data_IF_950867863413
#
_entry.id   IF_950867863413
#
_cell.length_a   1.000
_cell.length_b   1.000
_cell.length_c   1.000
_cell.angle_alpha   90.00
_cell.angle_beta   90.00
_cell.angle_gamma   90.00
#
_symmetry.space_group_name_H-M   'P 1'
#
loop_
_entity.id
_entity.type
_entity.pdbx_description
1 polymer ?
#
# COMPACT_ATOMS: atom_id res chain seq x y z
N UNK A 1 0.67 -34.78 -4.31
CA UNK A 1 0.83 -33.37 -3.63
C UNK A 1 1.55 -32.02 -4.26
N UNK A 2 1.08 -31.62 -4.88
CA UNK A 2 2.07 -30.39 -5.47
C UNK A 2 2.76 -29.81 -4.78
N UNK A 3 4.09 -29.70 -4.01
CA UNK A 3 4.49 -28.59 -3.56
C UNK A 3 4.16 -27.15 -3.47
N UNK A 4 3.96 -26.57 -2.24
CA UNK A 4 3.08 -25.11 -2.05
C UNK A 4 4.46 -24.64 -2.53
N UNK A 5 4.51 -22.87 -3.29
CA UNK A 5 5.37 -22.44 -3.44
C UNK A 5 5.35 -21.48 -1.96
N UNK A 6 6.49 -21.49 -1.76
CA UNK A 6 7.07 -20.52 0.04
C UNK A 6 7.23 -19.12 -0.49
N UNK A 7 5.76 -18.25 -0.30
CA UNK A 7 6.25 -16.96 -0.11
C UNK A 7 6.88 -16.23 0.83
N UNK A 8 7.91 -15.85 1.04
CA UNK A 8 8.38 -14.86 2.13
C UNK A 8 8.35 -13.41 2.14
N UNK A 9 7.57 -12.95 3.58
CA UNK A 9 7.06 -11.41 3.14
C UNK A 9 7.72 -10.47 4.13
N UNK A 10 8.39 -9.59 4.10
CA UNK A 10 9.08 -8.52 4.93
C UNK A 10 8.30 -7.33 4.75
N UNK A 11 7.07 -7.20 5.77
CA UNK A 11 6.05 -5.62 6.15
C UNK A 11 6.68 -5.02 7.14
N UNK A 12 5.73 -4.01 7.39
CA UNK A 12 6.25 -3.50 8.45
C UNK A 12 5.98 -1.77 7.99
N UNK A 13 5.92 -0.73 8.96
CA UNK A 13 5.79 0.50 9.20
C UNK A 13 6.90 1.51 7.95
N UNK A 14 6.35 2.34 7.11
CA UNK A 14 7.70 3.24 6.89
C UNK A 14 8.73 3.60 7.77
N UNK A 15 9.95 3.69 7.11
CA UNK A 15 10.96 3.82 7.91
C UNK A 15 11.61 3.11 8.72
N UNK A 16 11.09 1.99 8.71
CA UNK A 16 11.65 0.92 9.79
C UNK A 16 12.72 0.01 9.42
N UNK A 17 13.28 0.14 8.31
CA UNK A 17 14.37 -0.10 7.51
C UNK A 17 14.55 -1.43 6.22
N UNK A 18 13.26 -2.02 6.15
CA UNK A 18 12.83 -2.95 5.36
C UNK A 18 13.96 -3.11 4.14
N UNK A 19 13.97 -2.23 2.90
CA UNK A 19 14.72 -2.34 2.35
C UNK A 19 16.21 -2.64 2.49
N UNK A 20 16.80 -2.21 3.74
CA UNK A 20 18.25 -2.41 3.66
C UNK A 20 18.29 -4.29 4.21
N UNK A 21 17.28 -4.60 5.35
CA UNK A 21 17.23 -5.83 5.23
C UNK A 21 16.78 -6.72 4.34
N UNK A 22 15.90 -6.30 3.47
CA UNK A 22 15.62 -6.97 2.39
C UNK A 22 16.51 -7.30 1.15
N UNK A 23 17.40 -6.64 0.86
CA UNK A 23 18.27 -6.44 -0.17
C UNK A 23 19.27 -7.33 0.64
N UNK A 24 19.61 -7.29 1.57
CA UNK A 24 20.61 -7.99 2.27
C UNK A 24 20.76 -9.44 2.07
N UNK A 25 19.25 -9.74 2.66
CA UNK A 25 18.53 -11.40 2.60
C UNK A 25 18.59 -11.56 1.31
N UNK A 26 17.97 -11.21 0.11
CA UNK A 26 17.97 -11.49 -0.84
C UNK A 26 19.01 -11.81 -2.07
N UNK A 27 20.69 -11.30 -1.45
CA UNK A 27 21.33 -11.55 -1.90
C UNK A 27 22.28 -12.50 -1.38
N UNK A 28 21.99 -12.45 0.32
CA UNK A 28 22.60 -13.82 0.82
C UNK A 28 21.81 -15.35 0.23
N UNK A 29 20.50 -15.17 0.00
CA UNK A 29 19.67 -16.31 -0.47
C UNK A 29 19.59 -16.73 -1.85
N UNK A 30 19.73 -15.40 -2.84
CA UNK A 30 20.11 -15.79 -4.06
C UNK A 30 18.09 -15.63 -4.52
N UNK A 31 17.61 -14.86 -3.81
CA UNK A 31 16.36 -14.70 -4.01
C UNK A 31 15.77 -13.21 -4.43
N UNK A 32 14.53 -12.84 -5.06
CA UNK A 32 13.96 -12.12 -5.85
C UNK A 32 13.41 -11.29 -5.27
N UNK A 33 13.74 -9.86 -5.33
CA UNK A 33 12.36 -8.90 -4.53
C UNK A 33 11.45 -8.43 -5.76
N UNK A 34 9.84 -8.76 -5.15
CA UNK A 34 8.42 -8.18 -5.43
C UNK A 34 8.16 -6.99 -4.27
N UNK A 35 8.20 -6.15 -4.91
CA UNK A 35 7.71 -4.71 -4.24
C UNK A 35 6.17 -5.11 -4.13
N UNK A 36 6.24 -4.34 -2.93
CA UNK A 36 4.46 -4.14 -2.09
C UNK A 36 4.41 -2.80 -1.96
N UNK A 37 4.41 -1.73 -2.21
CA UNK A 37 4.21 -0.42 -2.64
C UNK A 37 3.25 -0.27 -3.47
N UNK A 38 2.37 0.60 -2.94
CA UNK A 38 1.00 1.10 -3.36
C UNK A 38 1.33 2.17 -4.11
N UNK A 39 2.98 3.04 -4.15
CA UNK A 39 3.22 4.19 -4.57
C UNK A 39 4.29 4.15 -5.24
N UNK A 40 5.33 2.87 -5.15
CA UNK A 40 6.49 2.63 -5.90
C UNK A 40 6.26 1.95 -6.87
N UNK A 41 4.96 1.68 -7.26
CA UNK A 41 4.59 1.02 -8.69
C UNK A 41 4.35 2.27 -10.10
N UNK A 42 4.36 3.38 -9.62
CA UNK A 42 4.35 4.02 -10.60
C UNK A 42 5.82 4.77 -10.63
N UNK A 43 6.34 5.12 -12.30
CA UNK A 43 7.06 5.47 -12.56
C UNK A 43 7.02 6.82 -12.57
N UNK A 44 8.46 7.38 -12.81
CA UNK A 44 9.35 8.93 -12.28
C UNK A 44 8.32 9.67 -10.75
N UNK A 45 8.08 8.56 -9.86
CA UNK A 45 7.74 9.16 -8.72
C UNK A 45 8.92 8.00 -7.51
N UNK A 46 9.95 8.82 -7.50
CA UNK A 46 11.04 7.95 -6.82
C UNK A 46 11.65 8.84 -5.37
N UNK A 47 11.35 10.04 -5.49
CA UNK A 47 11.68 10.84 -3.98
C UNK A 47 10.81 10.50 -3.58
N UNK A 48 9.32 11.46 -3.10
CA UNK A 48 8.00 10.84 -2.38
C UNK A 48 8.09 10.24 -1.93
N UNK A 49 7.97 8.36 -3.04
CA UNK A 49 7.84 6.81 -2.66
C UNK A 49 8.96 6.32 -1.32
N UNK A 50 10.08 7.29 -1.81
CA UNK A 50 11.66 7.10 -1.17
C UNK A 50 11.76 5.06 -1.91
N UNK A 51 11.52 5.22 -3.27
CA UNK A 51 12.30 4.08 -4.35
C UNK A 51 13.43 3.73 -4.17
N UNK A 52 13.70 2.93 -4.18
CA UNK A 52 15.14 2.03 -3.60
C UNK A 52 16.31 2.50 -5.19
N UNK A 53 17.10 3.44 -4.52
CA UNK A 53 18.21 3.05 -5.86
C UNK A 53 18.52 2.28 -6.70
N UNK A 54 19.52 2.27 -7.59
CA UNK A 54 19.94 0.98 -8.19
C UNK A 54 21.01 0.51 -7.39
N UNK A 55 21.71 1.23 -6.84
CA UNK A 55 22.84 1.33 -5.65
C UNK A 55 22.39 0.50 -4.66
N UNK A 56 21.17 0.89 -3.83
CA UNK A 56 20.08 0.36 -2.95
C UNK A 56 19.95 -0.95 -3.03
N UNK A 57 19.52 -1.03 -4.43
CA UNK A 57 19.16 -2.28 -4.55
C UNK A 57 20.26 -3.60 -4.73
N UNK A 58 21.19 -3.24 -4.73
CA UNK A 58 22.82 -3.95 -4.62
C UNK A 58 22.66 -5.64 -5.98
N UNK A 59 22.11 -4.91 -7.04
CA UNK A 59 22.08 -6.21 -7.92
C UNK A 59 20.82 -7.10 -8.14
N UNK A 60 20.33 -6.80 -6.67
CA UNK A 60 19.23 -7.91 -6.60
C UNK A 60 17.90 -7.55 -7.54
N UNK A 61 17.12 -8.18 -8.61
CA UNK A 61 15.92 -7.90 -9.62
C UNK A 61 14.61 -7.27 -8.11
N UNK A 62 14.33 -6.17 -9.13
CA UNK A 62 12.81 -5.85 -8.12
C UNK A 62 11.91 -6.04 -9.15
N UNK A 63 10.87 -6.48 -8.69
CA UNK A 63 9.84 -6.61 -9.69
C UNK A 63 8.94 -5.41 -9.02
N UNK A 64 7.47 -5.16 -9.78
CA UNK A 64 6.25 -4.50 -9.60
C UNK A 64 6.68 -3.58 -8.49
N UNK A 65 7.69 -3.15 -9.56
CA UNK A 65 7.91 -1.32 -9.36
C UNK A 65 8.23 -0.91 -11.09
N UNK A 66 8.07 0.66 -10.85
CA UNK A 66 7.84 1.22 -11.99
C UNK A 66 6.93 0.58 -13.42
N UNK A 67 5.68 -0.05 -12.93
CA UNK A 67 5.12 -0.81 -13.50
C UNK A 67 3.53 0.13 -14.11
N UNK A 68 3.46 1.20 -14.34
CA UNK A 68 2.43 2.47 -14.26
C UNK A 68 2.69 3.40 -14.31
N UNK A 69 2.16 4.35 -15.47
CA UNK A 69 1.89 5.64 -15.54
C UNK A 69 1.18 6.39 -14.36
N UNK A 70 1.81 7.55 -13.71
CA UNK A 70 1.20 8.35 -12.52
C UNK A 70 -0.34 8.68 -13.15
N UNK A 71 -0.65 8.85 -14.16
CA UNK A 71 -2.05 8.70 -14.65
C UNK A 71 -2.45 7.74 -14.82
N UNK A 72 -1.88 5.89 -14.47
CA UNK A 72 -2.96 5.08 -14.45
C UNK A 72 -3.62 4.83 -13.59
N UNK A 73 -4.75 3.75 -13.84
CA UNK A 73 -5.42 3.44 -12.25
C UNK A 73 -4.77 2.27 -12.25
N UNK A 74 -4.13 2.19 -11.35
CA UNK A 74 -3.91 0.44 -10.88
C UNK A 74 -4.82 0.21 -9.42
N UNK A 75 -5.52 -0.89 -9.74
CA UNK A 75 -5.71 -1.64 -8.63
C UNK A 75 -5.18 -2.62 -7.40
N UNK A 76 -6.00 -3.35 -6.58
CA UNK A 76 -5.46 -4.01 -5.37
C UNK A 76 -5.27 -5.38 -6.37
N UNK A 77 -6.47 -5.46 -7.53
CA UNK A 77 -6.71 -6.50 -7.93
C UNK A 77 -5.82 -6.53 -9.28
N UNK A 78 -5.60 -5.81 -9.71
CA UNK A 78 -4.40 -5.56 -10.76
C UNK A 78 -3.46 -6.11 -9.85
N UNK A 79 -2.92 -5.49 -9.21
CA UNK A 79 -1.97 -5.69 -7.93
C UNK A 79 -1.51 -7.51 -7.89
N UNK A 80 -2.54 -7.64 -7.35
CA UNK A 80 -3.03 -9.42 -7.15
C UNK A 80 -2.39 -10.77 -8.44
N UNK A 81 -3.06 -10.28 -9.65
CA UNK A 81 -2.86 -10.78 -10.46
C UNK A 81 -1.82 -10.65 -10.82
N UNK A 82 -1.07 -9.43 -11.19
CA UNK A 82 0.20 -9.54 -11.57
C UNK A 82 1.48 -10.10 -10.88
N UNK A 83 0.93 -9.95 -9.26
CA UNK A 83 1.56 -10.76 -8.15
C UNK A 83 1.75 -12.49 -8.59
N UNK A 84 0.54 -12.88 -8.49
CA UNK A 84 0.26 -14.51 -8.30
C UNK A 84 0.99 -15.02 -9.60
N UNK A 85 0.99 -14.12 -10.87
CA UNK A 85 1.30 -14.64 -12.43
C UNK A 85 2.91 -14.42 -12.36
N UNK A 86 3.55 -13.42 -11.46
CA UNK A 86 4.55 -13.31 -11.27
C UNK A 86 5.55 -14.46 -10.71
N UNK A 87 4.91 -14.48 -9.19
CA UNK A 87 5.04 -15.74 -8.60
C UNK A 87 5.05 -17.16 -9.27
N UNK A 88 4.64 -17.39 -10.00
CA UNK A 88 4.71 -18.68 -10.83
C UNK A 88 5.82 -18.65 -11.98
N UNK A 89 5.48 -17.76 -12.66
CA UNK A 89 6.38 -17.48 -13.73
C UNK A 89 8.05 -17.62 -12.70
N UNK A 90 8.12 -17.21 -11.71
CA UNK A 90 9.60 -17.35 -11.11
C UNK A 90 9.95 -18.45 -10.66
N UNK A 91 8.79 -19.50 -9.85
CA UNK A 91 9.26 -20.58 -9.56
C UNK A 91 9.03 -21.71 -10.39
N UNK A 92 8.64 -21.49 -11.94
CA UNK A 92 9.19 -22.26 -13.18
C UNK A 92 10.71 -22.12 -13.30
N UNK A 93 11.18 -21.18 -13.05
CA UNK A 93 12.62 -20.87 -13.27
C UNK A 93 13.63 -21.32 -11.85
N UNK A 94 13.14 -21.45 -10.86
CA UNK A 94 13.46 -22.35 -9.73
C UNK A 94 13.86 -20.71 -8.70
N UNK A 95 13.09 -19.89 -9.00
CA UNK A 95 13.64 -18.13 -8.06
C UNK A 95 12.22 -18.20 -7.12
N UNK A 96 13.57 -17.96 -6.11
CA UNK A 96 12.28 -17.94 -4.67
C UNK A 96 12.28 -16.61 -4.85
N UNK A 97 10.87 -16.08 -4.15
CA UNK A 97 10.64 -14.74 -3.87
C UNK A 97 10.36 -14.51 -2.16
N UNK A 98 11.03 -12.75 -2.57
CA UNK A 98 10.96 -12.19 -1.17
C UNK A 98 9.78 -11.01 -0.86
N UNK A 99 8.26 -10.82 -0.82
CA UNK A 99 8.07 -9.69 -0.77
C UNK A 99 8.06 -8.33 0.06
N UNK A 100 8.30 -7.35 -0.30
CA UNK A 100 8.75 -6.19 0.18
C UNK A 100 7.81 -5.07 0.50
N UNK A 101 7.42 -4.61 1.48
CA UNK A 101 6.46 -3.09 1.58
C UNK A 101 5.50 -3.14 2.66
N UNK A 102 4.83 -2.04 2.83
CA UNK A 102 4.27 -1.51 3.89
C UNK A 102 2.50 -1.24 3.31
N UNK A 103 2.43 -1.84 2.11
CA UNK A 103 1.12 -1.86 1.62
C UNK A 103 -0.08 -2.92 2.39
N UNK A 104 -0.31 -2.68 3.37
CA UNK A 104 -1.51 -4.20 4.43
C UNK A 104 -2.26 -4.68 3.35
N UNK A 105 -3.35 -4.12 2.64
CA UNK A 105 -4.16 -4.27 1.76
C UNK A 105 -3.67 -5.45 0.48
N UNK A 106 -2.66 -4.91 -0.04
CA UNK A 106 -1.76 -5.57 -1.01
C UNK A 106 -1.43 -7.15 -0.18
N UNK A 107 -0.91 -7.02 1.21
CA UNK A 107 -0.29 -8.21 1.71
C UNK A 107 -2.22 -8.91 2.00
N UNK A 108 -2.70 -8.48 2.39
CA UNK A 108 -4.26 -8.70 2.42
C UNK A 108 -4.44 -9.50 1.48
N UNK A 109 -4.42 -9.05 0.04
CA UNK A 109 -5.13 -9.50 -0.54
C UNK A 109 -4.63 -10.91 -1.93
N UNK A 110 -3.13 -11.13 -1.16
CA UNK A 110 -2.46 -12.60 -1.31
C UNK A 110 -2.86 -13.16 -0.60
N UNK A 111 -3.08 -13.05 1.03
CA UNK A 111 -2.76 -14.03 1.77
C UNK A 111 -4.71 -14.77 1.98
N UNK A 112 -5.61 -13.78 1.61
CA UNK A 112 -7.54 -14.02 2.43
C UNK A 112 -7.95 -14.38 1.09
N UNK A 113 -8.84 -14.99 0.72
CA UNK A 113 -10.22 -14.75 0.14
C UNK A 113 -11.09 -13.44 -0.10
N UNK A 114 -10.51 -12.74 -0.42
CA UNK A 114 -11.02 -11.30 -0.42
C UNK A 114 -12.66 -11.47 -1.94
N UNK A 115 -13.38 -10.77 -1.31
CA UNK A 115 -14.32 -10.27 -2.25
C UNK A 115 -13.31 -8.99 -2.82
N UNK A 116 -12.81 -9.21 -4.29
CA UNK A 116 -12.04 -8.48 -4.69
C UNK A 116 -12.89 -7.79 -5.49
N UNK A 117 -14.20 -7.01 -5.80
CA UNK A 117 -15.34 -7.15 -6.38
C UNK A 117 -14.81 -6.83 -7.88
N UNK A 118 -15.18 -7.66 -8.31
CA UNK A 118 -15.01 -7.97 -10.13
C UNK A 118 -15.52 -6.60 -10.86
N UNK A 119 -16.71 -5.70 -9.99
CA UNK A 119 -17.06 -4.45 -10.38
C UNK A 119 -16.32 -3.26 -10.74
N UNK A 120 -16.31 -2.87 -11.59
CA UNK A 120 -15.75 -1.58 -12.37
C UNK A 120 -16.21 -0.54 -11.11
N UNK A 121 -15.37 0.19 -11.56
CA UNK A 121 -15.79 1.86 -10.64
C UNK A 121 -16.39 2.42 -11.45
N UNK A 122 -17.58 3.18 -11.12
CA UNK A 122 -18.75 3.50 -11.37
C UNK A 122 -18.28 5.62 -10.59
N UNK A 123 -17.58 5.98 -11.76
CA UNK A 123 -17.11 6.98 -11.06
C UNK A 123 -18.35 8.20 -11.25
N UNK A 124 -19.49 7.89 -11.97
CA UNK A 124 -20.27 9.38 -12.13
C UNK A 124 -21.40 8.70 -10.56
N UNK A 125 -21.18 7.90 -10.19
CA UNK A 125 -22.12 7.18 -9.01
C UNK A 125 -21.17 8.40 -7.75
N UNK A 126 -19.75 7.95 -7.93
CA UNK A 126 -18.86 8.39 -6.94
C UNK A 126 -18.74 9.87 -6.59
N UNK A 127 -18.96 10.63 -8.08
CA UNK A 127 -18.89 12.28 -7.91
C UNK A 127 -20.31 12.13 -7.14
N UNK A 128 -21.36 12.00 -7.67
CA UNK A 128 -22.85 12.09 -7.29
C UNK A 128 -22.86 11.92 -5.38
N UNK A 129 -22.25 10.55 -5.20
CA UNK A 129 -22.54 10.68 -3.28
C UNK A 129 -21.49 11.51 -2.80
N UNK A 130 -19.72 11.64 -3.28
CA UNK A 130 -19.03 12.35 -2.48
C UNK A 130 -19.57 13.41 -2.52
N UNK A 131 -19.80 14.00 -3.71
CA UNK A 131 -20.83 15.38 -3.22
C UNK A 131 -21.99 15.41 -2.41
N UNK A 132 -22.76 14.54 -2.03
CA UNK A 132 -23.48 14.39 -0.94
C UNK A 132 -22.60 14.35 0.15
N UNK A 133 -21.88 13.66 0.56
CA UNK A 133 -20.59 12.84 1.78
C UNK A 133 -20.23 14.29 2.27
N UNK A 134 -20.26 15.81 1.56
CA UNK A 134 -20.00 17.06 2.03
C UNK A 134 -20.48 17.21 3.03
N UNK A 135 -21.52 16.87 3.49
CA UNK A 135 -22.29 17.51 4.51
C UNK A 135 -22.56 16.79 5.60
N UNK A 136 -22.41 16.47 7.02
CA UNK A 136 -23.08 15.51 7.79
C UNK A 136 -24.70 14.74 7.71
N UNK A 137 -25.75 15.31 6.71
CA UNK A 137 -27.00 15.11 6.60
C UNK A 137 -26.90 14.34 5.44
N UNK A 138 -26.06 14.09 5.05
CA UNK A 138 -25.36 13.76 3.33
C UNK A 138 -24.62 11.96 3.47
N UNK A 139 -24.19 12.05 4.29
CA UNK A 139 -23.74 10.98 4.77
C UNK A 139 -24.31 10.22 5.35
N UNK A 140 -25.20 11.04 6.88
CA UNK A 140 -26.16 9.69 7.16
C UNK A 140 -27.16 9.15 5.94
N UNK A 141 -27.72 9.87 4.82
CA UNK A 141 -28.19 9.17 3.78
C UNK A 141 -27.89 8.17 3.18
N UNK A 142 -26.27 8.90 2.73
CA UNK A 142 -25.58 8.11 1.98
C UNK A 142 -25.79 6.32 2.70
N UNK A 143 -25.14 6.42 3.96
CA UNK A 143 -25.12 5.33 5.13
C UNK A 143 -26.43 4.40 5.30
N UNK A 144 -27.54 5.04 5.34
CA UNK A 144 -29.43 4.79 5.36
C UNK A 144 -29.69 3.79 3.79
N UNK A 145 -29.08 4.41 2.98
CA UNK A 145 -29.47 3.85 1.21
C UNK A 145 -28.28 2.74 1.77
N UNK A 146 -27.55 2.67 2.74
CA UNK A 146 -26.37 1.47 2.74
C UNK A 146 -27.34 0.40 3.38
N UNK A 147 -27.75 0.91 4.73
CA UNK A 147 -28.76 -0.29 5.44
C UNK A 147 -29.71 -0.96 4.41
N UNK A 148 -30.14 -0.04 3.96
CA UNK A 148 -31.55 -0.65 2.60
C UNK A 148 -30.51 -2.17 1.79
N UNK A 149 -29.51 -1.66 1.09
CA UNK A 149 -29.49 -2.48 -0.02
C UNK A 149 -28.37 -3.68 0.63
N UNK A 150 -27.55 -3.53 2.18
CA UNK A 150 -26.71 -4.46 2.71
C UNK A 150 -26.51 -3.88 4.35
N UNK A 151 -27.47 -3.96 5.33
CA UNK A 151 -27.68 -4.04 6.45
C UNK A 151 -26.69 -4.70 6.81
N UNK A 152 -25.50 -5.84 6.44
CA UNK A 152 -24.64 -6.58 7.18
C UNK A 152 -23.61 -5.94 7.20
N UNK A 153 -23.29 -5.01 5.78
CA UNK A 153 -21.72 -4.11 5.48
C UNK A 153 -22.67 -2.57 6.21
N UNK A 154 -23.55 -2.35 6.62
CA UNK A 154 -23.94 -1.10 7.18
C UNK A 154 -23.69 -0.78 8.84
N UNK A 155 -23.73 -2.24 9.05
CA UNK A 155 -23.84 -2.24 10.58
C UNK A 155 -21.78 -2.27 11.05
N UNK A 156 -21.53 -2.70 10.37
CA UNK A 156 -19.72 -2.57 9.99
C UNK A 156 -19.37 -1.84 9.92
N UNK A 157 -20.10 -0.75 9.35
CA UNK A 157 -18.94 0.61 8.77
C UNK A 157 -19.35 1.80 9.45
N UNK A 158 -18.67 2.30 10.12
CA UNK A 158 -19.36 3.97 10.89
C UNK A 158 -19.68 4.57 9.12
N UNK A 159 -20.51 5.50 9.61
CA UNK A 159 -20.75 6.62 8.99
C UNK A 159 -19.78 7.38 8.36
N UNK A 160 -18.51 7.52 9.13
CA UNK A 160 -17.99 8.23 8.02
C UNK A 160 -16.61 8.09 7.38
N UNK A 161 -17.17 6.45 7.29
CA UNK A 161 -16.04 5.68 6.13
C UNK A 161 -16.84 5.94 4.77
N UNK A 162 -17.12 6.75 4.12
CA UNK A 162 -17.56 7.30 3.55
C UNK A 162 -17.22 6.63 1.88
N UNK A 163 -15.84 6.23 1.88
CA UNK A 163 -14.98 5.30 0.96
C UNK A 163 -15.63 4.13 0.50
N UNK A 164 -15.70 3.54 2.08
CA UNK A 164 -16.25 2.25 1.76
C UNK A 164 -17.91 2.01 1.71
N UNK A 165 -18.99 2.95 2.36
CA UNK A 165 -19.85 2.75 2.46
C UNK A 165 -20.17 3.14 0.31
N UNK A 166 -19.69 4.08 0.03
CA UNK A 166 -19.94 4.11 -1.23
C UNK A 166 -19.26 2.64 -2.48
N UNK A 167 -18.19 2.24 -2.29
CA UNK A 167 -18.24 0.74 -2.48
C UNK A 167 -19.09 -0.16 -2.48
N UNK A 168 -19.69 0.20 -1.28
CA UNK A 168 -20.71 -0.74 -0.84
C UNK A 168 -21.71 -1.06 -1.74
N UNK A 169 -22.32 0.02 -2.10
CA UNK A 169 -23.34 0.60 -2.33
C UNK A 169 -23.04 0.46 -4.38
N UNK A 170 -21.80 0.92 -4.99
CA UNK A 170 -21.86 0.95 -6.36
C UNK A 170 -21.65 -0.41 -6.28
N UNK A 171 -20.97 -1.73 -5.76
CA UNK A 171 -21.12 -3.09 -5.96
C UNK A 171 -22.70 -3.66 -5.65
N UNK A 172 -23.38 -2.96 -5.44
CA UNK A 172 -24.79 -3.23 -4.91
C UNK A 172 -25.39 -3.09 -6.23
N UNK A 173 -25.61 -1.92 -6.68
CA UNK A 173 -25.57 -1.13 -7.62
C UNK A 173 -25.14 -2.23 -9.28
N UNK A 174 -24.31 -2.33 -9.32
CA UNK A 174 -23.64 -2.88 -10.75
C UNK A 174 -24.02 -4.69 -10.54
N UNK A 175 -24.34 -4.80 -9.57
CA UNK A 175 -24.46 -6.87 -9.38
C UNK A 175 -25.54 -7.01 -9.17
N UNK A 176 -26.67 -6.11 -8.18
CA UNK A 176 -27.55 -6.67 -7.38
C UNK A 176 -27.44 -7.22 -6.30
N UNK A 177 -26.33 -7.76 -5.60
CA UNK A 177 -25.96 -8.73 -5.01
C UNK A 177 -25.36 -7.64 -3.78
N UNK A 178 -25.57 -8.14 -2.35
CA UNK A 178 -25.21 -7.02 -1.35
C UNK A 178 -23.77 -7.72 -1.09
N UNK A 179 -22.84 -6.38 -1.11
CA UNK A 179 -20.97 -6.40 -0.65
C UNK A 179 -20.88 -7.65 -0.06
N UNK A 180 -21.51 -8.09 1.33
CA UNK A 180 -21.54 -8.61 2.25
C UNK A 180 -21.75 -10.10 1.66
N UNK A 181 -22.64 -10.31 0.15
CA UNK A 181 -23.13 -11.78 0.35
C UNK A 181 -22.22 -11.72 -1.40
N UNK A 182 -21.61 -10.94 -1.43
CA UNK A 182 -20.49 -10.81 -2.43
C UNK A 182 -19.70 -12.77 -2.66
N UNK A 183 -19.16 -13.10 -3.63
CA UNK A 183 -18.55 -14.31 -4.05
C UNK A 183 -17.04 -13.96 -3.55
N UNK A 184 -17.07 -14.71 -1.93
CA UNK A 184 -15.48 -14.55 -2.31
C UNK A 184 -14.80 -15.87 -3.23
N UNK A 185 -13.28 -15.07 -3.51
CA UNK A 185 -12.32 -16.42 -4.06
C UNK A 185 -12.04 -17.25 -2.83
N UNK A 186 -12.05 -18.54 -3.56
CA UNK A 186 -11.36 -19.45 -3.02
C UNK A 186 -10.08 -19.27 -2.35
N UNK A 187 -9.69 -20.14 -0.90
CA UNK A 187 -7.73 -19.79 -0.42
C UNK A 187 -7.60 -20.47 -1.49
N UNK A 188 -6.31 -19.82 -2.06
CA UNK A 188 -5.52 -20.50 -2.41
C UNK A 188 -4.37 -21.69 -1.97
N UNK A 189 -4.30 -22.66 -1.79
CA UNK A 189 -3.67 -23.66 -1.13
C UNK A 189 -2.38 -23.83 -1.64
N UNK A 190 -1.55 -22.92 -3.17
CA UNK A 190 -0.47 -23.19 -3.56
C UNK A 190 0.38 -22.49 -3.09
N UNK A 191 0.31 -21.66 -1.98
CA UNK A 191 1.01 -21.11 -1.76
C UNK A 191 1.12 -21.07 -0.32
N UNK A 192 2.29 -21.13 0.57
CA UNK A 192 2.58 -20.63 2.21
C UNK A 192 3.65 -19.48 2.20
N UNK A 193 2.79 -19.17 2.97
CA UNK A 193 2.92 -17.42 3.49
C UNK A 193 3.96 -17.70 4.45
N UNK A 194 4.91 -16.96 4.71
CA UNK A 194 6.30 -16.69 5.88
C UNK A 194 5.45 -15.23 6.05
N UNK A 195 5.21 -14.77 7.09
CA UNK A 195 5.71 -13.20 6.99
C UNK A 195 6.26 -12.70 8.41
N UNK A 196 7.00 -11.39 8.18
CA UNK A 196 8.03 -11.14 9.33
C UNK A 196 7.26 -9.64 8.93
N UNK A 197 6.57 -8.76 10.38
CA UNK A 197 6.37 -7.39 10.69
C UNK A 197 7.91 -6.88 11.17
N UNK A 198 8.47 -5.71 11.00
CA UNK A 198 9.40 -4.87 11.19
C UNK A 198 9.11 -3.91 12.03
N UNK A 199 9.07 -3.50 13.44
CA UNK A 199 8.71 -2.77 14.37
C UNK A 199 9.85 -2.57 15.10
N UNK A 200 9.49 -1.63 15.62
CA UNK A 200 11.03 -0.49 16.12
C UNK A 200 10.14 0.44 17.38
N UNK A 201 10.80 0.92 18.55
CA UNK A 201 10.68 1.91 19.45
C UNK A 201 9.87 3.16 18.52
N UNK A 202 8.55 3.91 19.12
CA UNK A 202 8.18 4.81 18.67
C UNK A 202 8.94 5.90 18.31
N UNK A 203 9.47 6.27 19.48
CA UNK A 203 10.72 7.76 19.39
C UNK A 203 11.59 7.21 17.84
N UNK A 204 12.44 6.35 18.40
CA UNK A 204 13.47 5.58 16.73
C UNK A 204 12.74 5.85 15.71
N UNK A 205 11.46 5.72 15.38
CA UNK A 205 10.41 5.48 14.05
C UNK A 205 10.57 6.57 13.69
N UNK A 206 9.61 7.79 14.76
CA UNK A 206 9.73 9.11 14.20
C UNK A 206 10.24 9.99 14.05
N UNK A 207 12.08 9.74 14.56
CA UNK A 207 13.01 10.18 14.41
C UNK A 207 13.50 9.77 12.87
N UNK A 208 13.46 8.67 12.52
CA UNK A 208 13.76 8.16 11.25
C UNK A 208 13.06 8.70 10.37
N UNK A 209 11.34 8.77 10.33
CA UNK A 209 10.66 9.76 9.70
C UNK A 209 10.96 11.17 9.57
N UNK A 210 11.79 11.72 10.75
CA UNK A 210 11.91 12.92 10.74
C UNK A 210 13.35 13.38 9.26
N UNK A 211 14.03 12.44 9.59
CA UNK A 211 15.03 12.71 8.52
C UNK A 211 14.86 12.19 7.47
N UNK A 212 14.06 11.17 7.31
CA UNK A 212 13.40 10.88 5.61
C UNK A 212 12.76 11.92 5.30
N UNK A 213 11.71 12.74 5.51
CA UNK A 213 11.21 14.00 5.18
C UNK A 213 12.17 15.02 4.92
N UNK A 214 12.97 15.35 5.66
CA UNK A 214 14.05 16.29 5.13
C UNK A 214 15.33 15.66 4.37
N UNK A 215 15.46 14.42 3.72
CA UNK A 215 15.76 13.90 2.85
C UNK A 215 15.32 14.02 1.71
N UNK A 216 14.03 14.02 1.62
CA UNK A 216 13.39 14.26 0.87
C UNK A 216 13.09 15.63 -0.14
N UNK A 217 12.92 16.49 0.59
CA UNK A 217 12.69 17.92 0.79
C UNK A 217 14.22 18.16 0.21
N UNK A 218 15.25 17.60 0.81
CA UNK A 218 16.57 18.28 0.22
C UNK A 218 17.24 17.10 -1.12
N UNK A 219 16.10 16.28 -1.80
CA UNK A 219 16.95 15.94 -2.95
C UNK A 219 15.87 16.05 -3.64
N UNK A 220 14.72 16.90 -3.71
CA UNK A 220 14.43 17.84 -4.50
C UNK A 220 12.90 17.61 -5.03
N UNK A 221 12.16 16.55 -3.93
CA UNK A 221 10.61 16.29 -3.58
C UNK A 221 9.48 17.44 -4.45
N UNK A 222 10.20 19.04 -4.16
CA UNK A 222 9.32 19.99 -4.87
C UNK A 222 9.32 19.82 -6.43
N UNK A 223 10.50 19.50 -6.87
CA UNK A 223 10.72 19.60 -8.37
C UNK A 223 10.49 18.41 -8.90
N UNK A 224 10.40 17.21 -8.03
CA UNK A 224 9.58 15.59 -9.34
C UNK A 224 7.88 16.01 -9.05
N UNK A 225 7.66 16.56 -8.06
CA UNK A 225 6.20 17.46 -7.88
C UNK A 225 5.22 17.63 -9.31
N UNK A 226 6.58 19.20 -9.29
CA UNK A 226 6.26 20.21 -10.52
C UNK A 226 6.60 19.21 -11.61
N UNK A 227 7.66 18.65 -11.92
CA UNK A 227 7.98 17.89 -13.00
C UNK A 227 6.55 16.94 -13.65
N UNK A 228 5.80 16.23 -12.29
CA UNK A 228 4.73 15.44 -12.81
C UNK A 228 3.52 16.42 -12.90
N UNK A 229 3.48 17.50 -12.60
CA UNK A 229 2.23 18.18 -12.97
C UNK A 229 2.60 19.10 -14.46
N UNK A 230 3.68 19.53 -14.70
CA UNK A 230 4.88 20.24 -15.90
C UNK A 230 3.90 18.73 -17.29
N UNK A 231 4.22 17.62 -16.83
CA UNK A 231 4.09 16.48 -17.94
C UNK A 231 1.97 16.50 -17.81
N UNK A 232 1.82 17.21 -17.39
CA UNK A 232 0.08 17.18 -17.54
C UNK A 232 -0.52 15.56 -16.71
N UNK A 233 0.18 15.35 -15.13
CA UNK A 233 -0.74 14.38 -14.33
C UNK A 233 -1.16 15.41 -13.50
N UNK A 234 -2.34 14.74 -13.27
CA UNK A 234 -3.50 15.70 -13.22
C UNK A 234 -3.53 15.46 -11.48
N UNK A 235 -4.16 16.78 -10.57
CA UNK A 235 -3.72 16.90 -9.16
C UNK A 235 -4.47 15.81 -8.37
N UNK A 236 -5.58 15.50 -9.12
CA UNK A 236 -6.79 14.38 -8.25
C UNK A 236 -6.16 13.03 -9.01
N UNK A 237 -5.29 12.91 -9.58
CA UNK A 237 -4.85 11.16 -10.12
C UNK A 237 -4.24 10.93 -8.41
N UNK A 238 -4.76 9.48 -8.37
CA UNK A 238 -4.22 8.55 -7.46
C UNK A 238 -3.29 8.64 -7.10
N UNK A 239 -1.76 8.50 -7.81
CA UNK A 239 -0.71 8.44 -7.80
C UNK A 239 -0.57 10.22 -6.73
N UNK A 240 -0.96 11.17 -7.35
CA UNK A 240 -0.69 12.35 -6.68
C UNK A 240 -1.42 12.47 -5.40
N UNK A 241 -2.06 11.80 -4.72
CA UNK A 241 -3.03 11.54 -3.11
C UNK A 241 -1.81 10.93 -2.49
N UNK A 242 -0.64 10.47 -2.89
CA UNK A 242 0.47 9.95 -2.31
C UNK A 242 0.74 11.02 -1.05
N UNK A 243 1.42 10.31 0.01
CA UNK A 243 2.25 11.15 1.48
C UNK A 243 3.33 11.72 0.45
N UNK A 244 3.70 13.00 0.38
CA UNK A 244 4.35 13.91 -0.50
C UNK A 244 4.04 14.68 -1.09
N UNK A 245 3.38 13.82 -2.15
CA UNK A 245 2.95 14.86 -3.23
C UNK A 245 1.37 15.97 -3.19
N UNK A 246 0.23 14.97 -2.49
CA UNK A 246 -0.48 16.18 -2.53
C UNK A 246 -0.19 17.16 -1.65
N UNK A 247 0.97 17.14 -0.39
CA UNK A 247 1.08 17.94 0.49
C UNK A 247 1.77 19.46 -0.21
N UNK A 248 2.60 18.99 -1.24
CA UNK A 248 3.47 19.15 -2.27
C UNK A 248 2.97 20.38 -3.47
N UNK A 249 1.91 19.89 -3.53
CA UNK A 249 0.57 20.66 -4.45
C UNK A 249 0.68 22.42 -4.31
N UNK A 250 -0.09 22.72 -2.44
CA UNK A 250 -0.14 23.95 -2.54
C UNK A 250 0.84 24.41 -2.31
N UNK A 251 2.10 24.34 -1.74
CA UNK A 251 3.74 24.56 -1.60
C UNK A 251 3.84 25.25 -3.26
N UNK A 252 3.72 24.64 -4.10
CA UNK A 252 4.05 24.91 -5.99
C UNK A 252 3.60 25.74 -6.21
N UNK A 253 1.73 25.80 -5.79
CA UNK A 253 1.00 27.13 -6.08
C UNK A 253 1.58 28.58 -5.65
N UNK A 254 2.44 28.01 -4.41
CA UNK A 254 2.37 29.34 -3.81
C UNK A 254 1.66 29.63 -2.24
N UNK A 255 0.66 28.79 -2.06
CA UNK A 255 -0.84 28.64 -1.11
C UNK A 255 0.13 28.51 0.60
N UNK A 256 1.07 27.54 0.28
CA UNK A 256 1.90 27.85 1.60
C UNK A 256 3.74 27.70 1.37
N UNK A 257 4.34 27.93 2.48
CA UNK A 257 5.48 27.43 2.51
C UNK A 257 6.21 25.83 2.55
N UNK A 258 7.78 25.77 1.56
CA UNK A 258 7.88 24.37 2.04
C UNK A 258 8.20 24.06 3.34
N UNK A 259 8.39 24.60 4.58
CA UNK A 259 8.35 23.95 5.81
C UNK A 259 6.91 23.58 6.13
N UNK A 260 5.78 24.21 5.84
CA UNK A 260 4.40 23.90 5.96
C UNK A 260 3.75 22.48 5.61
N UNK A 261 4.24 22.33 4.19
CA UNK A 261 4.23 21.17 3.47
C UNK A 261 5.30 20.17 4.14
N UNK A 262 6.36 19.98 4.22
CA UNK A 262 7.19 19.33 5.65
C UNK A 262 6.50 18.51 6.62
N UNK A 263 6.16 19.91 7.25
CA UNK A 263 5.14 19.49 8.46
C UNK A 263 3.97 18.54 8.34
N UNK A 264 2.90 19.00 7.35
CA UNK A 264 2.14 17.90 6.88
C UNK A 264 2.65 16.45 6.23
N UNK A 265 3.31 16.49 5.59
CA UNK A 265 4.10 15.03 5.36
C UNK A 265 4.74 14.36 6.34
N UNK A 266 5.14 15.21 7.61
CA UNK A 266 5.48 14.66 8.72
C UNK A 266 4.53 13.86 9.57
N UNK A 267 3.46 14.94 9.96
CA UNK A 267 2.11 14.79 10.21
C UNK A 267 1.57 13.23 9.93
N UNK A 268 1.17 13.34 8.32
CA UNK A 268 0.80 12.56 7.65
C UNK A 268 1.58 10.95 7.96
N UNK A 269 2.75 11.05 7.26
CA UNK A 269 3.67 9.69 7.55
C UNK A 269 3.44 8.90 8.62
N UNK A 270 3.42 9.79 10.04
CA UNK A 270 3.55 9.29 11.32
C UNK A 270 2.05 8.53 11.89
N UNK A 271 1.10 9.08 10.89
CA UNK A 271 -0.61 8.50 10.60
C UNK A 271 -0.71 7.42 10.05
N UNK A 272 0.68 7.58 9.06
CA UNK A 272 -0.06 6.30 8.17
C UNK A 272 0.86 5.11 8.81
N UNK A 273 2.21 5.42 9.47
CA UNK A 273 3.13 4.34 10.01
C UNK A 273 1.81 3.96 10.76
N UNK A 274 1.36 4.61 12.33
CA UNK A 274 0.27 4.22 13.23
C UNK A 274 -0.38 3.24 12.58
N UNK A 275 -1.46 3.40 11.02
CA UNK A 275 -2.08 2.74 10.76
C UNK A 275 -1.64 1.25 9.82
N UNK A 276 -0.05 1.43 9.54
CA UNK A 276 -0.11 0.15 9.14
C UNK A 276 0.23 -0.88 9.97
N UNK A 277 0.76 -0.27 11.37
CA UNK A 277 0.51 -1.07 12.51
C UNK A 277 -0.03 -1.76 12.56
N UNK A 278 -1.72 -0.76 13.50
CA UNK A 278 -3.09 -1.06 13.43
C UNK A 278 -3.65 -1.79 12.57
N UNK A 279 -3.30 -2.07 11.74
CA UNK A 279 -3.83 -3.31 10.25
C UNK A 279 -3.07 -4.48 10.44
N UNK A 280 -1.56 -4.31 10.71
CA UNK A 280 -0.74 -5.46 10.73
C UNK A 280 -1.13 -6.35 11.94
N UNK A 281 -1.34 -5.90 13.02
CA UNK A 281 -1.58 -6.22 14.21
C UNK A 281 -2.85 -7.30 14.26
N UNK A 282 -3.71 -7.06 13.24
CA UNK A 282 -5.24 -7.52 12.89
C UNK A 282 -5.17 -8.90 12.33
N UNK A 283 -3.68 -8.99 11.54
CA UNK A 283 -3.48 -10.97 10.91
C UNK A 283 -2.78 -11.23 11.60
N UNK A 284 -3.50 -12.88 11.91
CA UNK A 284 -3.36 -13.36 12.47
C UNK A 284 -1.53 -14.32 11.36
N UNK A 285 -0.43 -15.19 12.18
CA UNK A 285 0.57 -15.43 11.17
C UNK A 285 1.58 -14.65 10.92
N UNK A 286 1.62 -13.20 11.56
CA UNK A 286 2.25 -12.39 11.25
C UNK A 286 3.67 -12.60 12.37
N UNK A 287 5.15 -12.93 12.02
CA UNK A 287 6.32 -13.10 13.13
C UNK A 287 6.23 -11.13 13.55
N UNK A 288 6.37 -11.00 14.86
CA UNK A 288 7.33 -9.42 14.89
C UNK A 288 8.65 -9.33 15.18
N UNK A 289 9.46 -8.87 15.18
CA UNK A 289 10.53 -8.63 15.00
C UNK A 289 11.01 -7.15 15.40
N UNK A 290 11.39 -6.81 16.10
CA UNK A 290 12.24 -5.12 16.42
C UNK A 290 13.32 -5.19 15.85
N UNK A 291 13.77 -4.39 15.23
CA UNK A 291 14.40 -4.14 14.44
C UNK A 291 15.46 -2.50 14.79
N UNK A 292 15.48 -2.01 15.86
CA UNK A 292 16.33 -1.77 16.42
C UNK A 292 16.82 -2.26 17.82
N UNK A 293 17.25 -3.88 17.98
CA UNK A 293 17.42 -4.58 18.77
C UNK A 293 18.52 -5.55 18.04
N UNK A 294 19.55 -5.68 18.79
CA UNK A 294 20.69 -6.55 18.29
C UNK A 294 19.89 -7.95 17.71
N UNK A 295 20.70 -8.93 16.60
CA UNK A 295 20.14 -9.54 16.35
C UNK A 295 19.01 -10.19 15.29
N UNK A 296 18.71 -8.81 15.48
CA UNK A 296 17.19 -8.60 14.45
C UNK A 296 17.29 -9.73 12.94
N UNK A 297 18.15 -9.05 12.48
CA UNK A 297 18.26 -9.69 10.82
C UNK A 297 18.80 -11.16 10.86
N UNK A 298 19.67 -11.76 11.93
CA UNK A 298 19.65 -13.07 12.10
C UNK A 298 18.21 -14.08 12.81
N UNK A 299 17.55 -12.91 13.13
CA UNK A 299 15.68 -13.44 13.48
C UNK A 299 15.29 -13.66 12.69
N UNK A 300 15.06 -12.67 11.70
CA UNK A 300 14.21 -12.83 10.41
C UNK A 300 14.66 -13.51 9.04
N UNK A 301 15.99 -13.67 9.45
CA UNK A 301 16.38 -15.18 8.54
C UNK A 301 16.17 -16.36 8.62
N UNK A 302 16.41 -16.35 9.99
CA UNK A 302 16.28 -18.32 10.54
C UNK A 302 14.83 -18.23 10.46
N UNK A 303 13.64 -17.29 10.53
CA UNK A 303 12.60 -18.09 10.28
C UNK A 303 12.42 -17.90 8.66
N UNK A 304 12.46 -17.03 8.06
CA UNK A 304 12.48 -16.95 6.81
C UNK A 304 13.06 -17.83 5.56
N UNK A 305 13.96 -18.17 5.97
CA UNK A 305 14.97 -19.07 5.65
C UNK A 305 14.11 -20.86 6.19
#
# INVERSE_FOLDING_TARGET
>A
MTEQIVCRVITGPTASGKTWLSVRLAQEQGWDILCMDSMQIYRRMNIGTAKPTKEEMGGVPHYLMDICEPTDAYTVSDYRDAAEKLIAELAEKGRNVLFVGGTVLYLQSLMHPMSMGLTPANDELRKELNALAETAEGRLMIHKRLEECDPATAQRLPVNDIRRVIRAIEVWEATGIPFSEQPKREEDNRFCWKVVSTEMDRAILYERINQRVTDMIRKGLKEEVAALLEEGVPEDARSMNGLGYKEMIPCIRGDCSIEEAAEQILKGTRHYAKRQMTFLRREENIRYIRTDRDGAYEKIRDYLV
#
